data_IF_900616648192
#
_entry.id   IF_900616648192
#
_cell.length_a   1.000
_cell.length_b   1.000
_cell.length_c   1.000
_cell.angle_alpha   90.00
_cell.angle_beta   90.00
_cell.angle_gamma   90.00
#
_symmetry.space_group_name_H-M   'P 1'
#
loop_
_entity.id
_entity.type
_entity.pdbx_description
1 polymer ?
#
# COMPACT_ATOMS: atom_id res chain seq x y z
N UNK A 1 -8.66 27.50 21.60
CA UNK A 1 -8.31 26.17 21.38
C UNK A 1 -6.75 26.27 20.32
N UNK A 2 -5.94 25.69 20.62
CA UNK A 2 -4.93 25.97 19.51
C UNK A 2 -5.18 24.75 18.29
N UNK A 3 -5.82 25.14 16.97
CA UNK A 3 -5.89 24.02 16.12
C UNK A 3 -4.67 23.36 15.71
N UNK A 4 -4.29 22.15 16.29
CA UNK A 4 -3.06 21.44 16.17
C UNK A 4 -3.04 21.04 15.07
N UNK A 5 -1.91 21.48 14.18
CA UNK A 5 -1.96 21.00 12.85
C UNK A 5 -1.25 19.43 12.28
N UNK A 6 -2.41 19.07 11.85
CA UNK A 6 -2.75 17.42 11.46
C UNK A 6 -1.37 16.92 10.65
N UNK A 7 -1.30 15.41 10.72
CA UNK A 7 -0.11 14.89 10.19
C UNK A 7 -0.11 15.26 8.91
N UNK A 8 -0.96 15.69 7.80
CA UNK A 8 -1.04 15.30 6.60
C UNK A 8 -0.12 16.94 5.93
N UNK A 9 -0.42 17.71 7.17
CA UNK A 9 -0.13 19.29 6.91
C UNK A 9 0.92 19.11 7.46
N UNK A 10 1.62 18.65 8.38
CA UNK A 10 2.82 18.41 8.69
C UNK A 10 3.60 18.13 7.34
N UNK A 11 3.76 16.43 7.29
CA UNK A 11 4.63 16.40 5.99
C UNK A 11 4.75 17.40 5.08
N UNK A 12 3.19 18.01 4.72
CA UNK A 12 3.63 19.18 2.83
C UNK A 12 4.18 20.02 4.05
N UNK A 13 3.87 20.43 4.65
CA UNK A 13 5.32 21.34 5.12
C UNK A 13 6.93 21.01 5.47
N UNK A 14 6.51 19.55 5.67
CA UNK A 14 7.96 18.91 5.85
C UNK A 14 8.57 18.73 3.76
N UNK A 15 7.74 18.48 3.00
CA UNK A 15 8.29 18.55 1.61
C UNK A 15 8.31 19.60 1.37
N UNK A 16 8.18 20.70 1.77
CA UNK A 16 8.37 22.29 1.24
C UNK A 16 9.14 22.72 1.65
N UNK A 17 9.63 22.18 2.55
CA UNK A 17 10.65 23.25 3.79
C UNK A 17 11.90 22.15 3.19
N UNK A 18 11.46 20.87 2.98
CA UNK A 18 13.22 19.79 2.56
C UNK A 18 13.47 20.65 0.87
N UNK A 19 12.19 20.48 0.44
CA UNK A 19 12.70 21.43 -1.27
C UNK A 19 13.18 22.58 -1.40
N UNK A 20 13.21 23.59 -0.12
CA UNK A 20 13.97 24.49 0.16
C UNK A 20 15.31 24.33 0.70
N UNK A 21 15.67 23.65 1.45
CA UNK A 21 16.47 22.92 2.20
C UNK A 21 17.92 22.53 1.35
N UNK A 22 16.94 21.78 0.20
CA UNK A 22 18.09 20.80 -0.38
C UNK A 22 18.12 21.64 -1.47
N UNK A 23 17.80 22.78 -1.80
CA UNK A 23 17.66 23.64 -3.04
C UNK A 23 19.05 25.17 -2.60
N UNK A 24 18.70 25.26 -1.41
CA UNK A 24 19.22 26.73 -0.68
C UNK A 24 21.07 25.70 -0.74
N UNK A 25 20.84 24.39 0.26
CA UNK A 25 21.93 23.98 0.98
C UNK A 25 22.33 22.37 0.01
N UNK A 26 22.66 22.29 -0.92
CA UNK A 26 22.69 20.97 -1.51
C UNK A 26 23.59 20.11 -0.59
N UNK A 27 24.57 20.27 -0.05
CA UNK A 27 25.64 19.94 1.14
C UNK A 27 24.96 19.33 2.01
N UNK A 28 24.01 20.33 2.42
CA UNK A 28 23.67 20.08 4.11
C UNK A 28 22.11 19.06 3.20
N UNK A 29 21.71 19.01 2.60
CA UNK A 29 20.63 17.94 1.80
C UNK A 29 21.10 16.69 1.72
N UNK A 30 22.30 16.47 1.75
CA UNK A 30 22.88 15.11 1.29
C UNK A 30 23.20 14.33 2.70
N UNK A 31 23.90 15.27 3.73
CA UNK A 31 24.00 14.90 4.87
C UNK A 31 22.46 14.81 5.91
N UNK A 32 21.37 14.76 5.29
CA UNK A 32 20.27 14.20 5.76
C UNK A 32 19.45 12.90 5.26
N UNK A 33 20.15 12.52 4.26
CA UNK A 33 20.21 10.95 4.08
C UNK A 33 19.98 9.97 5.32
N UNK A 34 20.36 10.22 6.24
CA UNK A 34 20.41 8.90 7.08
C UNK A 34 18.94 8.88 8.07
N UNK A 35 18.53 10.40 8.14
CA UNK A 35 17.30 10.76 8.23
C UNK A 35 16.40 10.12 7.63
N UNK A 36 16.20 10.06 6.70
CA UNK A 36 15.19 9.55 5.71
C UNK A 36 15.63 8.20 5.20
N UNK A 37 16.48 7.63 5.67
CA UNK A 37 16.62 6.08 5.30
C UNK A 37 16.34 5.39 6.81
N UNK A 38 16.41 6.22 7.74
CA UNK A 38 15.97 6.08 8.93
C UNK A 38 14.41 5.66 8.84
N UNK A 39 13.68 6.64 8.28
CA UNK A 39 12.24 6.85 8.36
C UNK A 39 11.91 5.63 7.54
N UNK A 40 12.50 5.03 6.50
CA UNK A 40 11.97 4.25 5.46
C UNK A 40 12.42 2.52 6.29
N UNK A 41 13.78 2.59 7.16
CA UNK A 41 13.79 1.51 7.71
C UNK A 41 12.87 1.29 9.25
N UNK A 42 11.91 2.68 9.75
CA UNK A 42 10.99 2.64 10.81
C UNK A 42 9.58 1.84 9.59
N UNK A 43 9.40 1.99 8.57
CA UNK A 43 8.45 1.24 7.72
C UNK A 43 8.55 0.01 7.72
N UNK A 44 9.80 -0.41 7.08
CA UNK A 44 9.66 -1.55 6.70
C UNK A 44 9.65 -2.55 7.73
N UNK A 45 10.25 -2.23 9.26
CA UNK A 45 10.38 -3.48 10.34
C UNK A 45 8.71 -3.66 10.25
N UNK A 46 7.73 -2.63 10.65
CA UNK A 46 6.33 -2.98 10.69
C UNK A 46 5.45 -4.16 9.83
N UNK A 47 6.17 -4.06 8.58
CA UNK A 47 5.26 -4.94 7.81
C UNK A 47 5.27 -6.16 7.92
N UNK A 48 6.06 -6.55 8.17
CA UNK A 48 6.41 -8.14 7.98
C UNK A 48 5.46 -8.93 9.31
N UNK A 49 5.29 -8.22 10.56
CA UNK A 49 4.63 -8.73 11.66
C UNK A 49 3.58 -8.38 11.81
N UNK A 50 3.05 -7.20 11.31
CA UNK A 50 1.56 -6.88 10.77
C UNK A 50 1.05 -7.55 9.51
N UNK A 51 1.80 -7.90 8.47
CA UNK A 51 1.13 -8.95 7.37
C UNK A 51 0.73 -10.01 8.27
N UNK A 52 1.70 -10.97 9.07
CA UNK A 52 1.40 -12.04 8.79
C UNK A 52 0.35 -12.36 10.63
N UNK A 53 0.65 -11.68 11.11
CA UNK A 53 -0.48 -11.58 12.14
C UNK A 53 -1.79 -10.90 11.31
N UNK A 54 -2.18 -9.81 10.65
CA UNK A 54 -3.31 -9.67 10.04
C UNK A 54 -4.18 -10.90 9.02
N UNK A 55 -3.01 -11.55 8.95
CA UNK A 55 -3.41 -12.50 7.68
C UNK A 55 -4.15 -14.01 8.48
N UNK A 56 -3.25 -14.12 9.63
CA UNK A 56 -3.42 -15.54 9.81
C UNK A 56 -4.83 -15.27 11.17
N UNK A 57 -4.90 -13.79 11.53
CA UNK A 57 -5.87 -13.82 12.66
C UNK A 57 -7.17 -13.47 11.13
N UNK A 58 -7.44 -13.05 10.34
CA UNK A 58 -8.19 -12.62 9.20
C UNK A 58 -8.91 -14.07 8.93
N UNK A 59 -7.80 -15.08 8.78
CA UNK A 59 -8.37 -16.53 8.24
C UNK A 59 -8.77 -17.71 9.46
N UNK A 60 -7.99 -17.25 10.42
CA UNK A 60 -8.44 -18.55 11.24
C UNK A 60 -9.57 -17.74 11.91
N UNK A 61 -9.87 -16.77 12.19
CA UNK A 61 -10.99 -16.20 12.98
C UNK A 61 -12.44 -16.47 12.30
N UNK A 62 -12.75 -16.64 11.01
CA UNK A 62 -13.65 -17.34 10.49
C UNK A 62 -13.97 -18.64 10.65
N UNK A 63 -14.86 -18.12 11.94
CA UNK A 63 -15.32 -19.71 12.84
C UNK A 63 -15.80 -20.47 11.78
N UNK A 64 -16.83 -20.14 10.55
CA UNK A 64 -18.34 -20.91 10.04
C UNK A 64 -17.42 -20.99 8.32
N UNK A 65 -16.33 -21.97 7.65
CA UNK A 65 -16.20 -22.09 6.84
C UNK A 65 -17.33 -21.74 5.38
N UNK A 66 -18.45 -22.61 5.92
CA UNK A 66 -19.34 -23.35 4.73
C UNK A 66 -20.50 -22.07 4.32
N UNK A 67 -20.61 -20.88 4.92
CA UNK A 67 -21.37 -19.65 5.39
C UNK A 67 -20.25 -18.63 4.20
N UNK A 68 -19.40 -18.40 4.95
CA UNK A 68 -18.17 -17.94 4.91
C UNK A 68 -17.53 -18.37 3.31
N UNK A 69 -17.17 -19.43 2.58
CA UNK A 69 -16.93 -19.80 1.36
C UNK A 69 -18.08 -19.42 0.24
N UNK A 70 -19.39 -18.88 0.62
CA UNK A 70 -19.59 -18.71 -0.76
C UNK A 70 -19.95 -16.52 -0.30
N UNK A 71 -19.70 -16.66 0.74
CA UNK A 71 -19.59 -14.90 0.45
C UNK A 71 -17.77 -14.68 0.16
N UNK A 72 -17.20 -15.42 0.56
CA UNK A 72 -15.54 -15.23 0.50
C UNK A 72 -15.72 -15.17 -1.02
N UNK A 73 -15.83 -16.09 -1.65
CA UNK A 73 -15.73 -16.40 -2.64
C UNK A 73 -16.06 -15.24 -3.59
N UNK A 74 -17.66 -14.74 -3.26
CA UNK A 74 -17.76 -13.45 -4.31
C UNK A 74 -17.07 -12.14 -4.02
N UNK A 75 -16.36 -12.74 -2.55
CA UNK A 75 -15.66 -10.95 -2.03
C UNK A 75 -14.37 -10.91 -3.03
N UNK A 76 -13.64 -12.26 -2.82
CA UNK A 76 -12.10 -12.51 -3.69
C UNK A 76 -12.62 -12.30 -4.98
N UNK A 77 -13.63 -12.81 -6.05
CA UNK A 77 -13.92 -12.43 -6.91
C UNK A 77 -14.07 -10.96 -7.84
N UNK A 78 -14.73 -10.28 -6.66
CA UNK A 78 -15.12 -8.97 -6.70
C UNK A 78 -13.40 -8.02 -6.51
N UNK A 79 -12.68 -8.48 -5.72
CA UNK A 79 -11.49 -7.91 -5.05
C UNK A 79 -10.71 -8.51 -6.59
N UNK A 80 -10.16 -9.16 -7.00
CA UNK A 80 -9.87 -9.67 -7.97
C UNK A 80 -10.04 -8.40 -9.27
N UNK A 81 -11.41 -8.34 -9.45
CA UNK A 81 -11.93 -7.73 -10.40
C UNK A 81 -11.65 -6.77 -10.78
N UNK A 82 -11.48 -5.67 -9.60
CA UNK A 82 -11.37 -4.40 -8.51
C UNK A 82 -10.35 -3.98 -9.13
N UNK A 83 -9.01 -5.06 -8.54
CA UNK A 83 -7.48 -4.99 -8.61
C UNK A 83 -7.06 -5.12 -10.18
N UNK A 84 -7.27 -5.61 -10.54
CA UNK A 84 -7.39 -6.04 -12.78
C UNK A 84 -7.83 -4.50 -12.94
N UNK A 85 -9.23 -3.82 -12.56
CA UNK A 85 -9.33 -2.86 -13.02
C UNK A 85 -8.08 -1.43 -12.44
N UNK A 86 -7.92 -1.32 -11.62
CA UNK A 86 -7.00 -0.73 -10.72
C UNK A 86 -5.73 -0.15 -11.32
N UNK A 87 -4.92 -1.65 -11.78
CA UNK A 87 -3.90 -2.09 -12.57
C UNK A 87 -3.99 -1.23 -13.54
N UNK A 88 -4.84 -1.94 -14.34
CA UNK A 88 -4.78 -0.87 -16.05
C UNK A 88 -5.09 0.32 -15.93
N UNK A 89 -6.06 1.23 -15.19
CA UNK A 89 -5.97 2.37 -15.12
C UNK A 89 -4.68 2.82 -14.28
N UNK A 90 -3.95 2.61 -13.76
CA UNK A 90 -2.58 2.70 -13.13
C UNK A 90 -1.37 2.65 -14.48
N UNK A 91 -1.26 1.55 -14.69
CA UNK A 91 -0.39 1.23 -16.41
C UNK A 91 -0.67 1.99 -17.21
N UNK A 92 -2.15 2.71 -17.49
CA UNK A 92 -2.77 3.42 -18.66
C UNK A 92 -2.31 5.07 -18.43
N UNK A 93 -2.61 5.28 -16.99
CA UNK A 93 -2.33 6.79 -16.50
C UNK A 93 -0.69 7.23 -17.04
N UNK A 94 0.11 6.32 -16.35
CA UNK A 94 1.45 6.81 -16.75
C UNK A 94 2.02 6.24 -17.77
N UNK A 95 1.58 5.61 -18.56
CA UNK A 95 2.49 5.52 -20.33
C UNK A 95 1.62 6.66 -20.99
N UNK A 96 0.74 7.56 -20.74
CA UNK A 96 -0.15 8.80 -20.87
C UNK A 96 0.79 9.82 -20.63
N UNK A 97 0.82 9.85 -19.29
CA UNK A 97 1.02 10.88 -18.54
C UNK A 97 3.40 11.13 -18.74
N UNK A 98 3.92 9.70 -18.69
CA UNK A 98 4.92 9.87 -19.16
C UNK A 98 6.25 10.92 -18.42
N UNK A 99 5.77 10.30 -16.76
CA UNK A 99 6.46 11.16 -16.20
C UNK A 99 7.52 11.17 -15.94
N UNK A 100 8.20 9.97 -15.85
CA UNK A 100 9.69 9.69 -15.79
C UNK A 100 10.84 10.14 -17.31
N UNK A 101 9.79 10.27 -18.25
CA UNK A 101 10.67 10.27 -19.22
C UNK A 101 11.35 11.36 -19.81
N UNK A 102 12.63 11.66 -20.45
CA UNK A 102 13.41 12.86 -20.62
C UNK A 102 13.82 13.58 -19.32
N UNK A 103 14.07 12.53 -17.85
CA UNK A 103 15.28 12.77 -17.05
C UNK A 103 16.13 12.56 -17.02
N UNK A 104 17.27 13.29 -17.09
CA UNK A 104 18.74 12.90 -16.76
C UNK A 104 19.41 12.85 -15.73
N UNK A 105 19.31 11.48 -15.11
CA UNK A 105 19.66 10.91 -14.03
C UNK A 105 21.43 10.80 -14.21
N UNK A 106 22.10 11.14 -13.06
CA UNK A 106 23.49 11.76 -13.13
C UNK A 106 24.43 10.11 -13.44
N UNK A 107 25.33 10.37 -13.52
CA UNK A 107 25.89 9.25 -14.26
C UNK A 107 26.12 7.74 -13.43
N UNK A 108 26.05 8.11 -12.29
CA UNK A 108 25.75 6.91 -10.95
C UNK A 108 24.66 6.34 -10.52
N UNK A 109 23.89 6.82 -11.31
CA UNK A 109 22.32 6.36 -11.38
C UNK A 109 22.12 5.80 -12.49
N UNK A 110 23.03 5.79 -13.63
CA UNK A 110 23.32 4.72 -15.03
C UNK A 110 23.57 3.58 -14.94
N UNK A 111 24.90 3.08 -14.03
CA UNK A 111 25.18 2.31 -13.50
C UNK A 111 24.52 1.56 -12.54
N UNK A 112 23.16 2.08 -12.38
CA UNK A 112 22.55 0.85 -11.44
C UNK A 112 21.58 0.35 -12.50
N UNK A 113 20.81 1.35 -13.64
CA UNK A 113 20.51 0.92 -14.98
C UNK A 113 21.14 -0.48 -15.69
N UNK A 114 22.26 -0.71 -15.85
CA UNK A 114 23.12 -1.44 -16.29
C UNK A 114 22.83 -3.02 -14.81
N UNK A 115 22.53 -2.73 -14.06
CA UNK A 115 22.57 -3.96 -12.80
C UNK A 115 21.25 -4.48 -13.15
N UNK A 116 20.40 -3.99 -13.37
CA UNK A 116 18.88 -3.95 -13.09
C UNK A 116 18.79 -4.93 -14.80
N UNK A 117 19.16 -4.24 -16.09
CA UNK A 117 19.13 -4.58 -17.15
C UNK A 117 19.98 -6.44 -17.52
N UNK A 118 21.17 -6.64 -16.43
CA UNK A 118 21.88 -7.77 -16.38
C UNK A 118 21.15 -8.77 -15.61
N UNK A 119 19.99 -8.40 -15.10
CA UNK A 119 18.94 -9.44 -14.04
C UNK A 119 17.73 -9.81 -15.05
N UNK A 120 17.58 -9.73 -16.45
CA UNK A 120 16.40 -10.55 -17.37
C UNK A 120 16.99 -11.76 -17.43
N UNK A 121 17.18 -12.34 -16.52
CA UNK A 121 16.70 -14.02 -16.35
C UNK A 121 14.89 -13.81 -16.82
N UNK A 122 14.52 -14.92 -18.26
CA UNK A 122 13.91 -15.38 -18.14
C UNK A 122 13.08 -16.01 -17.09
N UNK A 123 12.44 -15.73 -16.35
CA UNK A 123 11.71 -16.09 -15.45
C UNK A 123 11.19 -17.44 -15.73
N UNK A 124 11.56 -18.63 -15.01
CA UNK A 124 10.58 -20.06 -14.92
C UNK A 124 9.57 -19.80 -14.47
N UNK A 125 8.60 -19.70 -15.10
CA UNK A 125 6.83 -19.93 -14.53
C UNK A 125 6.49 -20.78 -13.07
N UNK A 126 7.97 -21.91 -13.96
CA UNK A 126 7.20 -23.30 -12.90
C UNK A 126 8.07 -23.17 -11.40
N UNK A 127 10.02 -22.38 -11.67
CA UNK A 127 10.45 -22.02 -10.21
C UNK A 127 10.23 -20.97 -9.41
N UNK A 128 9.54 -19.72 -10.34
CA UNK A 128 9.03 -18.87 -9.92
C UNK A 128 7.48 -19.46 -8.99
N UNK A 129 7.02 -20.19 -9.10
CA UNK A 129 5.32 -21.22 -8.68
C UNK A 129 5.77 -21.86 -7.54
N UNK A 130 7.22 -22.39 -7.77
CA UNK A 130 7.70 -23.38 -6.46
C UNK A 130 7.99 -22.21 -5.90
N UNK A 131 9.31 -20.97 -5.31
CA UNK A 131 9.87 -19.92 -4.62
C UNK A 131 8.88 -19.67 -3.93
N UNK A 132 7.11 -20.22 -4.05
CA UNK A 132 6.02 -18.98 -3.29
C UNK A 132 6.15 -19.80 -2.41
N UNK A 133 6.69 -20.93 -1.95
CA UNK A 133 6.69 -22.08 -0.84
C UNK A 133 8.03 -21.96 0.13
N UNK A 134 8.11 -21.37 1.00
CA UNK A 134 9.46 -20.78 1.75
C UNK A 134 9.78 -22.22 2.61
N UNK A 135 11.56 -22.19 2.47
CA UNK A 135 11.55 -23.59 3.37
C UNK A 135 11.95 -23.49 4.71
N UNK A 136 12.07 -22.23 4.66
CA UNK A 136 12.19 -21.87 6.33
C UNK A 136 10.93 -20.27 6.18
N UNK A 137 10.14 -20.27 7.26
CA UNK A 137 9.65 -19.15 7.32
C UNK A 137 9.85 -17.72 8.20
N UNK A 138 11.09 -18.27 9.01
CA UNK A 138 11.62 -17.30 9.63
C UNK A 138 12.85 -16.57 8.19
N UNK A 139 13.64 -17.20 7.86
CA UNK A 139 14.33 -16.99 6.72
C UNK A 139 13.81 -16.12 5.74
N UNK A 140 12.36 -16.27 4.94
CA UNK A 140 11.50 -15.25 4.55
C UNK A 140 11.12 -14.24 5.20
N UNK A 141 10.63 -14.62 6.38
CA UNK A 141 10.55 -13.04 7.35
C UNK A 141 11.39 -11.89 7.42
N UNK A 142 13.04 -12.61 7.53
CA UNK A 142 14.33 -11.97 7.85
C UNK A 142 14.35 -11.45 6.95
N UNK A 143 14.35 -11.69 5.70
CA UNK A 143 14.74 -11.19 4.05
C UNK A 143 13.63 -10.60 3.70
N UNK A 144 12.12 -10.10 4.31
CA UNK A 144 11.15 -9.61 3.90
C UNK A 144 10.65 -10.07 2.25
N UNK A 145 10.68 -11.60 2.05
CA UNK A 145 9.98 -11.85 0.87
C UNK A 145 8.36 -12.13 1.57
N UNK A 146 7.89 -11.37 0.74
CA UNK A 146 6.07 -11.31 0.92
C UNK A 146 5.64 -12.25 0.96
N UNK A 147 5.69 -12.66 -0.96
CA UNK A 147 5.01 -13.58 -1.10
C UNK A 147 5.02 -15.38 -0.34
N UNK A 148 6.22 -15.42 0.08
CA UNK A 148 6.63 -16.26 0.92
C UNK A 148 6.17 -16.42 2.35
N UNK A 149 5.78 -15.41 2.98
CA UNK A 149 5.21 -15.06 4.30
C UNK A 149 3.55 -15.03 3.78
N UNK A 150 3.08 -14.43 2.91
CA UNK A 150 1.67 -14.46 2.84
C UNK A 150 0.97 -16.23 2.64
N UNK A 151 1.93 -16.87 1.63
CA UNK A 151 1.94 -18.15 1.35
C UNK A 151 1.84 -19.09 2.71
N UNK A 152 2.80 -18.70 3.81
CA UNK A 152 3.02 -19.81 4.92
C UNK A 152 2.26 -18.99 5.66
N UNK A 153 1.26 -17.66 5.91
CA UNK A 153 0.44 -17.17 6.86
C UNK A 153 -1.06 -17.92 6.25
N UNK A 154 -0.96 -17.85 5.11
CA UNK A 154 -2.74 -18.73 4.52
C UNK A 154 -2.67 -19.95 4.90
N UNK A 155 -1.65 -20.90 4.81
CA UNK A 155 -1.88 -22.21 5.22
C UNK A 155 -1.83 -22.43 6.85
N UNK A 156 -0.99 -21.49 7.55
CA UNK A 156 -0.71 -21.25 8.96
C UNK A 156 -2.28 -21.13 9.81
N UNK A 157 -3.21 -20.07 8.92
CA UNK A 157 -4.14 -19.36 9.45
C UNK A 157 -5.23 -20.57 9.29
N UNK A 158 -5.27 -21.49 8.09
CA UNK A 158 -6.38 -22.28 7.73
C UNK A 158 -5.96 -23.70 9.04
N UNK A 159 -4.85 -23.86 8.99
CA UNK A 159 -4.39 -25.12 10.25
C UNK A 159 -4.51 -24.43 11.55
N UNK A 160 -4.62 -23.07 12.02
CA UNK A 160 -4.88 -22.82 13.16
C UNK A 160 -6.34 -22.63 13.46
N UNK A 161 -7.08 -22.63 12.75
CA UNK A 161 -8.91 -22.87 12.26
C UNK A 161 -9.51 -24.26 12.58
N UNK A 162 -8.70 -24.93 12.06
CA UNK A 162 -8.77 -26.27 12.14
C UNK A 162 -8.63 -26.94 13.63
N UNK A 163 -7.78 -26.30 13.63
CA UNK A 163 -7.95 -26.78 15.34
C UNK A 163 -8.83 -26.26 16.66
N UNK A 164 -9.57 -25.63 16.21
CA UNK A 164 -10.81 -25.56 17.19
C UNK A 164 -10.51 -24.66 18.25
N UNK A 165 -10.53 -24.84 19.62
CA UNK A 165 -10.75 -23.88 20.55
C UNK A 165 -9.15 -23.62 21.12
N UNK A 166 -8.64 -24.67 20.69
CA UNK A 166 -6.85 -24.72 20.66
C UNK A 166 -6.44 -22.89 20.03
N UNK A 167 -6.72 -23.09 18.76
CA UNK A 167 -6.45 -22.03 18.07
C UNK A 167 -6.47 -20.31 17.78
N UNK A 168 -8.17 -20.26 18.90
CA UNK A 168 -8.18 -19.31 19.70
C UNK A 168 -7.28 -18.19 20.24
N UNK A 169 -6.23 -19.28 21.32
CA UNK A 169 -4.99 -18.46 22.00
C UNK A 169 -4.46 -17.86 20.88
N UNK A 170 -4.08 -18.92 19.21
CA UNK A 170 -3.27 -18.53 18.72
C UNK A 170 -3.41 -17.00 17.81
N UNK A 171 -4.93 -17.10 17.02
CA UNK A 171 -5.48 -15.96 17.23
C UNK A 171 -5.65 -14.46 17.82
N UNK A 172 -5.55 -14.92 19.20
CA UNK A 172 -5.61 -13.79 20.04
C UNK A 172 -4.23 -12.83 20.19
N UNK A 173 -3.24 -13.88 20.30
CA UNK A 173 -2.26 -13.53 20.23
C UNK A 173 -1.85 -12.72 18.80
N UNK A 174 -1.92 -13.02 18.00
CA UNK A 174 -2.12 -12.07 16.51
C UNK A 174 -2.72 -11.16 16.74
N UNK A 175 -3.97 -11.44 17.01
CA UNK A 175 -4.40 -9.94 17.14
C UNK A 175 -3.71 -8.95 18.13
N UNK A 176 -3.48 -9.38 19.19
CA UNK A 176 -2.55 -8.44 20.25
C UNK A 176 -1.42 -7.68 19.06
N UNK A 177 -0.46 -9.07 18.69
CA UNK A 177 0.63 -8.20 18.05
C UNK A 177 -0.08 -7.43 16.65
N UNK A 178 -1.39 -7.74 16.12
CA UNK A 178 -1.62 -6.37 15.15
C UNK A 178 -2.00 -4.83 15.60
N UNK A 179 -2.46 -5.47 16.54
CA UNK A 179 -2.54 -4.18 17.79
C UNK A 179 -1.53 -3.36 18.01
N UNK A 180 -0.50 -4.04 18.61
CA UNK A 180 1.06 -3.52 18.76
C UNK A 180 1.46 -2.61 17.93
N UNK A 181 1.50 -3.36 16.55
CA UNK A 181 1.54 -2.93 15.18
C UNK A 181 0.89 -2.11 14.69
N UNK A 182 -0.17 -1.67 14.67
CA UNK A 182 -0.88 -0.51 14.86
C UNK A 182 -0.32 0.78 15.39
N UNK A 183 0.00 0.23 16.66
CA UNK A 183 0.55 1.61 17.31
C UNK A 183 1.79 1.61 17.35
N UNK A 184 2.59 0.70 16.96
CA UNK A 184 3.90 1.19 16.45
C UNK A 184 3.66 1.92 15.23
N UNK A 185 3.33 1.86 14.41
CA UNK A 185 2.30 2.08 13.16
C UNK A 185 2.44 4.13 13.35
N UNK A 186 1.38 4.24 13.94
CA UNK A 186 1.32 5.34 14.83
C UNK A 186 2.49 6.59 15.36
N UNK A 187 3.24 5.57 15.99
CA UNK A 187 4.63 6.39 16.38
C UNK A 187 5.42 6.69 14.85
N UNK A 188 6.08 5.64 14.21
CA UNK A 188 6.36 5.89 12.81
C UNK A 188 6.02 7.09 12.32
N UNK A 189 4.86 6.96 11.81
CA UNK A 189 4.13 8.40 11.27
C UNK A 189 3.90 9.46 11.81
N UNK A 190 4.18 10.15 13.05
CA UNK A 190 5.00 10.68 13.90
C UNK A 190 6.22 11.22 13.03
N UNK A 191 6.51 10.22 13.37
CA UNK A 191 8.55 10.77 12.46
C UNK A 191 8.28 11.85 11.05
N UNK A 192 7.22 10.37 10.14
CA UNK A 192 6.91 10.87 9.02
C UNK A 192 7.48 12.64 8.37
N UNK A 193 6.97 13.38 8.82
CA UNK A 193 7.25 15.30 8.30
C UNK A 193 8.72 15.21 8.45
N UNK A 194 9.23 14.32 9.45
CA UNK A 194 10.90 14.86 9.29
C UNK A 194 11.56 13.69 8.34
N UNK A 195 11.20 12.65 8.23
CA UNK A 195 11.60 11.64 7.39
C UNK A 195 11.50 12.11 5.76
N UNK A 196 10.09 12.98 5.72
CA UNK A 196 9.37 13.75 3.86
C UNK A 196 10.64 14.34 3.80
N UNK A 197 10.90 15.55 5.17
CA UNK A 197 11.43 16.79 4.77
C UNK A 197 13.26 16.11 4.43
N UNK A 198 13.94 15.30 5.65
CA UNK A 198 14.86 14.57 5.02
C UNK A 198 15.28 14.21 3.70
N UNK A 199 14.30 13.35 3.14
CA UNK A 199 14.44 12.63 2.17
C UNK A 199 14.03 13.51 0.48
N UNK A 200 13.37 14.44 0.91
CA UNK A 200 13.41 15.88 -0.04
C UNK A 200 14.43 16.45 -0.03
N UNK A 201 14.79 17.25 1.04
CA UNK A 201 15.98 17.68 1.08
C UNK A 201 17.32 17.35 0.05
N UNK A 202 17.32 15.46 0.89
CA UNK A 202 18.58 14.74 -0.23
C UNK A 202 18.37 14.60 -1.49
N UNK A 203 17.09 14.44 -2.05
CA UNK A 203 16.77 14.31 -3.24
C UNK A 203 16.99 15.83 -4.36
N UNK A 204 16.33 16.62 -3.84
CA UNK A 204 16.51 18.02 -4.20
C UNK A 204 18.55 18.42 -4.81
N UNK A 205 19.25 17.89 -3.45
CA UNK A 205 20.12 18.25 -2.99
C UNK A 205 20.97 17.86 -3.95
N UNK A 206 20.98 16.03 -4.06
CA UNK A 206 22.00 15.24 -4.90
C UNK A 206 21.05 15.38 -6.26
N UNK A 207 19.88 15.74 -7.06
CA UNK A 207 19.70 15.51 -8.59
C UNK A 207 19.08 16.99 -8.58
N UNK A 208 18.97 17.89 -7.75
CA UNK A 208 18.48 19.39 -8.32
C UNK A 208 17.01 19.44 -8.13
N UNK A 209 16.36 20.51 -7.98
CA UNK A 209 15.40 20.71 -8.20
C UNK A 209 14.06 20.62 -8.77
N UNK A 210 14.63 20.50 -10.59
CA UNK A 210 14.25 20.03 -11.61
C UNK A 210 13.44 18.64 -11.57
N UNK A 211 14.21 17.94 -10.27
CA UNK A 211 13.60 16.47 -9.82
C UNK A 211 12.27 16.18 -9.75
N UNK A 212 11.81 17.67 -8.71
CA UNK A 212 10.41 17.49 -8.31
C UNK A 212 9.12 17.86 -9.44
N UNK A 213 9.48 18.02 -10.36
CA UNK A 213 8.78 18.42 -11.91
C UNK A 213 8.40 16.53 -12.24
N UNK A 214 9.29 15.75 -12.41
CA UNK A 214 8.36 14.08 -12.64
C UNK A 214 8.05 13.74 -11.48
N UNK A 215 8.30 14.12 -10.49
CA UNK A 215 7.88 13.61 -8.99
C UNK A 215 6.41 14.19 -8.97
N UNK A 216 6.24 15.25 -9.54
CA UNK A 216 4.76 16.19 -9.33
C UNK A 216 4.25 15.96 -9.89
N UNK A 217 4.35 15.41 -11.66
CA UNK A 217 3.72 14.73 -12.46
C UNK A 217 3.55 13.65 -12.26
N UNK A 218 4.01 12.31 -11.74
CA UNK A 218 3.49 11.34 -11.25
C UNK A 218 2.43 11.02 -9.81
N UNK A 219 2.38 12.33 -9.13
CA UNK A 219 1.87 12.30 -7.64
C UNK A 219 0.69 12.88 -8.29
N UNK A 220 0.22 13.67 -9.56
CA UNK A 220 -1.03 14.30 -10.43
C UNK A 220 -1.74 13.17 -10.94
N UNK A 221 -0.88 11.79 -12.01
CA UNK A 221 -0.65 11.17 -12.44
C UNK A 221 -1.49 10.16 -11.63
N UNK A 222 -1.13 9.53 -10.33
CA UNK A 222 -1.63 8.78 -9.35
C UNK A 222 -2.87 9.33 -9.01
N UNK A 223 -3.19 10.65 -8.95
CA UNK A 223 -4.56 10.80 -7.96
C UNK A 223 -5.37 11.13 -8.93
N UNK A 224 -5.14 11.54 -10.52
CA UNK A 224 -5.99 11.16 -11.36
C UNK A 224 -6.65 9.96 -11.71
N UNK A 225 -5.39 8.83 -11.60
CA UNK A 225 -5.93 7.09 -12.01
C UNK A 225 -6.47 7.00 -10.75
N UNK A 226 -6.19 7.16 -9.42
CA UNK A 226 -7.11 6.82 -8.38
C UNK A 226 -8.46 7.32 -8.49
N UNK A 227 -8.61 8.89 -8.96
CA UNK A 227 -9.87 9.64 -9.11
C UNK A 227 -10.86 8.55 -10.04
N UNK A 228 -10.26 8.08 -11.17
CA UNK A 228 -10.81 7.82 -12.52
C UNK A 228 -11.74 6.06 -12.20
N UNK A 229 -10.70 5.22 -11.24
CA UNK A 229 -10.61 4.43 -10.17
C UNK A 229 -12.04 4.19 -9.67
N UNK A 230 -11.79 5.06 -9.09
CA UNK A 230 -13.33 5.36 -8.05
C UNK A 230 -14.38 5.56 -8.93
N UNK A 231 -14.35 6.37 -9.89
CA UNK A 231 -15.77 6.70 -10.55
C UNK A 231 -15.96 5.51 -11.39
N UNK A 232 -14.85 4.69 -11.75
CA UNK A 232 -15.04 3.50 -12.62
C UNK A 232 -15.84 2.39 -11.86
N UNK A 233 -15.23 2.16 -10.57
CA UNK A 233 -15.90 1.30 -9.71
C UNK A 233 -17.41 1.53 -9.41
N UNK A 234 -17.28 3.11 -8.97
CA UNK A 234 -18.73 3.46 -8.42
C UNK A 234 -20.16 3.07 -9.08
N UNK A 235 -19.27 3.78 -10.85
CA UNK A 235 -20.66 3.42 -11.85
C UNK A 235 -20.71 1.68 -11.86
N UNK A 236 -19.65 0.75 -11.85
CA UNK A 236 -20.30 -0.90 -12.17
C UNK A 236 -21.15 -1.00 -10.60
N UNK A 237 -20.66 -0.61 -9.39
CA UNK A 237 -21.34 -1.11 -8.55
C UNK A 237 -22.57 -0.27 -8.42
N UNK A 238 -22.74 0.80 -8.75
CA UNK A 238 -24.08 1.38 -9.20
C UNK A 238 -24.81 0.76 -10.34
N UNK A 239 -24.47 0.22 -11.19
CA UNK A 239 -25.09 -0.44 -12.18
C UNK A 239 -25.78 -2.08 -11.73
N UNK A 240 -24.45 -2.33 -11.07
CA UNK A 240 -24.98 -3.72 -10.88
C UNK A 240 -25.94 -4.44 -9.54
N UNK A 241 -25.58 -2.92 -8.45
CA UNK A 241 -26.43 -3.29 -7.47
C UNK A 241 -27.78 -2.06 -7.57
N UNK A 242 -28.08 -1.30 -8.22
CA UNK A 242 -29.01 -0.32 -8.47
C UNK A 242 -28.79 0.89 -7.41
N UNK A 243 -27.91 0.49 -5.93
CA UNK A 243 -27.47 1.48 -5.19
C UNK A 243 -26.30 2.95 -5.40
N UNK A 244 -27.19 3.84 -5.15
CA UNK A 244 -26.45 5.38 -5.92
C UNK A 244 -25.01 5.68 -4.37
N UNK A 245 -24.40 5.32 -5.12
CA UNK A 245 -22.93 5.16 -4.52
C UNK A 245 -22.41 6.95 -4.03
N UNK A 246 -23.20 7.96 -4.70
CA UNK A 246 -22.90 9.10 -4.21
C UNK A 246 -23.59 9.32 -2.43
N UNK A 247 -24.68 8.58 -2.38
CA UNK A 247 -25.26 8.24 -0.98
C UNK A 247 -24.05 7.51 0.25
N UNK A 248 -23.61 6.69 -0.56
CA UNK A 248 -22.71 5.96 0.56
C UNK A 248 -21.45 6.56 0.63
N UNK A 249 -21.28 7.82 -0.40
CA UNK A 249 -19.81 7.94 -0.26
C UNK A 249 -20.33 9.73 1.12
N UNK A 250 -21.16 10.20 0.87
CA UNK A 250 -21.94 11.48 1.65
C UNK A 250 -22.02 10.48 3.08
N UNK A 251 -22.67 9.37 2.97
CA UNK A 251 -22.84 9.01 4.23
C UNK A 251 -21.18 8.49 4.71
N UNK A 252 -20.31 8.28 4.54
CA UNK A 252 -18.86 8.07 4.88
C UNK A 252 -17.77 9.00 5.00
N UNK A 253 -18.17 10.11 4.37
CA UNK A 253 -17.76 11.28 4.36
C UNK A 253 -16.60 11.81 5.48
N UNK A 254 -17.01 11.59 6.89
CA UNK A 254 -16.47 11.86 8.43
C UNK A 254 -15.05 10.64 8.28
N UNK A 255 -15.39 9.17 8.04
CA UNK A 255 -15.00 8.55 8.10
C UNK A 255 -13.70 8.60 6.98
N UNK A 256 -14.09 9.18 5.56
CA UNK A 256 -13.20 9.42 4.87
C UNK A 256 -12.39 10.36 4.78
N UNK A 257 -12.79 11.33 5.48
CA UNK A 257 -12.12 12.86 5.90
C UNK A 257 -10.68 11.96 7.28
N UNK A 258 -11.33 10.96 8.21
CA UNK A 258 -10.15 10.80 8.91
C UNK A 258 -9.47 10.24 8.54
N UNK A 259 -9.48 8.92 7.20
CA UNK A 259 -8.35 8.29 7.08
C UNK A 259 -7.86 8.92 6.43
N UNK A 260 -8.21 9.87 4.74
CA UNK A 260 -7.07 11.22 5.05
C UNK A 260 -6.55 11.88 5.68
N UNK A 261 -6.85 12.83 6.38
CA UNK A 261 -6.35 13.39 7.66
C UNK A 261 -5.32 12.46 8.78
N UNK A 262 -5.52 11.47 8.63
CA UNK A 262 -4.59 10.34 9.92
C UNK A 262 -3.71 9.77 8.63
N UNK A 263 -3.66 10.10 7.23
CA UNK A 263 -2.89 9.38 6.26
C UNK A 263 -3.13 7.33 6.81
N UNK A 264 -3.76 7.09 7.27
CA UNK A 264 -4.09 5.69 8.27
C UNK A 264 -5.73 5.22 7.77
N UNK A 265 -5.80 4.14 7.21
CA UNK A 265 -6.97 3.38 6.78
C UNK A 265 -7.15 3.08 7.75
N UNK A 266 -6.62 2.21 8.66
CA UNK A 266 -6.65 1.48 9.84
C UNK A 266 -7.64 2.35 11.05
N UNK A 267 -7.23 3.56 10.82
CA UNK A 267 -7.88 4.31 11.98
C UNK A 267 -9.50 4.46 11.61
N UNK A 268 -9.95 4.63 10.23
CA UNK A 268 -11.14 4.48 9.77
C UNK A 268 -11.90 3.43 9.76
N UNK A 269 -11.18 2.16 9.74
CA UNK A 269 -11.91 1.26 9.59
C UNK A 269 -12.74 0.38 10.64
N UNK A 270 -12.87 0.76 11.63
CA UNK A 270 -14.36 0.91 13.21
C UNK A 270 -14.98 1.39 12.90
N UNK A 271 -15.13 2.96 12.15
CA UNK A 271 -15.96 3.78 12.18
C UNK A 271 -16.80 3.48 11.00
N UNK A 272 -16.15 3.06 9.75
CA UNK A 272 -16.56 2.68 8.49
C UNK A 272 -17.17 0.86 8.83
N UNK A 273 -16.80 0.13 9.79
CA UNK A 273 -17.77 -0.59 9.82
C UNK A 273 -19.05 -0.50 10.16
N UNK A 274 -18.99 0.41 11.53
CA UNK A 274 -20.53 0.95 12.22
C UNK A 274 -21.22 1.44 11.23
N UNK A 275 -20.74 2.40 10.44
CA UNK A 275 -21.99 2.93 9.59
C UNK A 275 -22.19 2.61 8.45
N UNK A 276 -21.44 1.64 8.10
CA UNK A 276 -22.03 0.49 7.26
C UNK A 276 -23.53 -0.37 7.22
N UNK A 277 -22.96 -0.57 9.05
CA UNK A 277 -24.38 -1.65 9.41
C UNK A 277 -25.62 -0.61 9.59
N UNK A 278 -25.33 0.61 10.17
CA UNK A 278 -26.02 1.95 10.60
C UNK A 278 -26.75 1.85 8.93
N UNK A 279 -26.09 1.85 7.94
CA UNK A 279 -27.07 1.65 6.36
C UNK A 279 -27.52 0.62 6.09
N UNK A 280 -27.77 -0.73 6.86
CA UNK A 280 -28.33 -1.14 7.02
C UNK A 280 -27.58 -2.91 6.33
N UNK A 281 -26.46 -2.64 6.34
CA UNK A 281 -25.42 -3.60 6.08
C UNK A 281 -25.73 -4.73 7.13
N UNK A 282 -25.86 -6.30 6.61
CA UNK A 282 -25.47 -6.92 7.90
C UNK A 282 -24.40 -7.42 8.52
N UNK A 283 -23.92 -7.51 9.71
CA UNK A 283 -22.90 -6.97 10.71
C UNK A 283 -22.37 -8.70 10.02
N UNK A 284 -22.66 -9.39 9.61
CA UNK A 284 -21.75 -10.76 9.60
C UNK A 284 -20.84 -10.47 8.18
N UNK A 285 -22.13 -9.64 7.09
CA UNK A 285 -21.01 -9.47 5.99
C UNK A 285 -19.73 -7.90 6.19
N UNK A 286 -20.39 -7.24 7.19
CA UNK A 286 -19.66 -6.25 7.61
C UNK A 286 -18.46 -6.84 8.02
N UNK A 287 -18.29 -7.72 9.35
CA UNK A 287 -17.50 -8.09 10.10
C UNK A 287 -15.90 -9.18 9.12
N UNK A 288 -16.71 -9.45 8.01
CA UNK A 288 -15.86 -10.31 7.13
C UNK A 288 -15.36 -9.67 6.28
N UNK A 289 -16.15 -9.34 5.49
CA UNK A 289 -15.83 -8.32 4.07
C UNK A 289 -15.01 -6.59 4.30
N UNK A 290 -15.10 -6.24 5.30
CA UNK A 290 -14.22 -5.32 6.11
C UNK A 290 -12.60 -5.37 5.50
N UNK A 291 -12.34 -6.21 7.00
CA UNK A 291 -11.45 -6.61 7.02
C UNK A 291 -10.46 -7.80 6.26
N UNK A 292 -11.33 -8.38 5.90
CA UNK A 292 -10.97 -8.98 4.66
C UNK A 292 -10.02 -8.25 3.39
N UNK A 293 -11.00 -7.43 2.99
CA UNK A 293 -10.92 -6.35 2.05
C UNK A 293 -10.13 -5.21 2.28
N UNK A 294 -9.60 -4.74 3.34
CA UNK A 294 -8.87 -3.98 4.02
C UNK A 294 -7.27 -4.75 3.97
N UNK A 295 -7.31 -6.07 4.68
CA UNK A 295 -5.86 -7.18 4.20
C UNK A 295 -5.33 -7.79 2.67
N UNK A 296 -6.59 -7.72 1.61
CA UNK A 296 -6.33 -8.70 0.72
C UNK A 296 -6.44 -7.86 -0.77
N UNK A 297 -7.05 -6.45 -0.06
CA UNK A 297 -7.59 -5.73 -1.43
C UNK A 297 -7.17 -4.35 -0.98
N UNK A 298 -5.77 -3.73 -1.32
CA UNK A 298 -5.61 -2.77 -1.42
C UNK A 298 -5.17 -2.26 -2.65
N UNK A 299 -6.80 -1.42 -3.38
CA UNK A 299 -6.64 -1.31 -5.15
C UNK A 299 -5.83 -0.09 -4.92
N UNK A 300 -5.55 0.64 -4.06
CA UNK A 300 -5.38 2.56 -4.28
C UNK A 300 -3.60 1.96 -4.03
N UNK A 301 -3.05 1.07 -3.03
CA UNK A 301 -1.77 0.64 -2.98
C UNK A 301 -1.66 0.07 -4.53
N UNK A 302 -1.93 -0.82 -4.70
CA UNK A 302 -1.78 -1.58 -6.17
C UNK A 302 -1.58 -0.54 -7.35
N UNK A 303 -2.49 -0.25 -7.68
CA UNK A 303 -2.56 1.73 -8.61
C UNK A 303 -1.05 2.19 -8.01
N UNK A 304 -0.53 2.19 -7.16
CA UNK A 304 0.55 3.23 -6.74
C UNK A 304 1.64 2.73 -7.04
N UNK A 305 1.57 1.61 -6.76
CA UNK A 305 2.95 0.69 -7.01
C UNK A 305 3.19 0.37 -8.20
N UNK A 306 2.27 0.03 -9.40
CA UNK A 306 2.07 -0.33 -10.68
C UNK A 306 2.65 1.21 -11.37
N UNK A 307 1.99 2.37 -10.97
CA UNK A 307 2.65 3.83 -11.16
C UNK A 307 4.11 3.85 -11.03
N UNK A 308 4.64 3.57 -9.68
CA UNK A 308 5.96 3.64 -9.27
C UNK A 308 6.84 2.66 -9.91
N UNK A 309 6.73 1.77 -9.99
CA UNK A 309 7.34 0.47 -10.92
C UNK A 309 7.58 1.20 -12.73
N UNK A 310 6.60 1.86 -13.32
CA UNK A 310 6.51 1.86 -15.00
C UNK A 310 7.53 3.72 -14.74
N UNK A 311 7.11 4.25 -13.65
CA UNK A 311 8.02 5.36 -13.23
C UNK A 311 9.78 5.34 -13.14
N UNK A 312 9.77 4.40 -12.39
CA UNK A 312 11.12 4.11 -11.90
C UNK A 312 11.88 3.49 -13.56
N UNK A 313 10.86 2.56 -14.18
CA UNK A 313 11.09 1.96 -15.57
C UNK A 313 11.69 3.23 -16.45
N UNK A 314 10.84 4.26 -16.67
CA UNK A 314 11.20 5.40 -17.49
C UNK A 314 12.16 6.05 -17.29
N UNK A 315 12.33 6.16 -16.23
CA UNK A 315 13.32 7.29 -15.05
C UNK A 315 14.55 6.84 -15.67
N UNK A 316 15.03 5.42 -16.03
CA UNK A 316 15.84 4.57 -16.83
C UNK A 316 15.71 4.36 -17.96
N UNK A 317 15.07 4.74 -18.91
CA UNK A 317 14.67 4.19 -19.94
C UNK A 317 14.53 3.09 -20.60
N UNK A 318 14.07 1.84 -19.41
CA UNK A 318 14.01 0.29 -19.52
C UNK A 318 12.19 0.93 -20.34
N UNK A 319 12.07 0.17 -21.75
CA UNK A 319 10.99 -0.39 -22.37
C UNK A 319 10.37 -1.16 -21.91
N UNK A 320 9.48 -1.13 -21.12
CA UNK A 320 8.61 -2.45 -20.84
C UNK A 320 7.34 -2.72 -21.83
N UNK A 321 7.55 -3.70 -22.43
CA UNK A 321 6.88 -4.54 -23.50
C UNK A 321 5.57 -5.28 -22.48
N UNK A 322 4.68 -5.02 -23.52
CA UNK A 322 3.36 -5.37 -22.82
C UNK A 322 3.08 -6.62 -22.18
N UNK A 323 4.36 -7.61 -22.93
CA UNK A 323 4.31 -8.83 -22.55
C UNK A 323 4.84 -9.37 -20.98
N UNK A 324 5.64 -8.19 -20.36
CA UNK A 324 6.38 -8.20 -19.75
C UNK A 324 5.37 -7.04 -18.11
#
# INVERSE_FOLDING_TARGET
MKRKIGLSSQILIGLVLGALVGYLFPDFGDKLKPFGDAFLRMIKMIVVPLIFSTLVMGIAGTGDFKKLGRLGGKAIIWFEFATTIALAIGLLFMNIAEPGVGVTLSASAANASNAAAASQHSVDLVDYAVHIIPTNIVDAMARQDMLQIIFFACFFGVAVAHIGGKGETIVDICQSVAEAMFKVTGYVMHFAPIGVFAMIAYTVGSYGIAMLIPLGKLILSVACATALFICVVALIASVFTGINFFHVIRALKDILFLAFSTASSEAALPGAMKRLEELGVPKTIVTFVMPTGYSFNLDGSTLYSSAGILFIAQLYGIQMPIEQ
#
